data_IF_589899088649
#
_entry.id   IF_589899088649
#
_cell.length_a   1.000
_cell.length_b   1.000
_cell.length_c   1.000
_cell.angle_alpha   90.00
_cell.angle_beta   90.00
_cell.angle_gamma   90.00
#
_symmetry.space_group_name_H-M   'P 1'
#
loop_
_entity.id
_entity.type
_entity.pdbx_description
1 polymer ?
#
# COMPACT_ATOMS: atom_id res chain seq x y z
N UNK A 1 -16.93 0.84 17.23
CA UNK A 1 -16.64 0.04 15.80
C UNK A 1 -16.14 0.52 14.30
N UNK A 2 -16.63 1.39 14.12
CA UNK A 2 -16.04 2.16 12.84
C UNK A 2 -14.68 3.12 13.22
N UNK A 3 -14.66 3.22 14.31
CA UNK A 3 -13.49 4.43 15.25
C UNK A 3 -12.33 3.54 15.08
N UNK A 4 -12.62 2.32 16.07
CA UNK A 4 -11.98 1.89 16.22
C UNK A 4 -10.81 1.25 15.25
N UNK A 5 -11.37 0.39 13.97
CA UNK A 5 -10.73 -0.18 12.94
C UNK A 5 -9.97 0.96 11.91
N UNK A 6 -10.66 2.32 12.19
CA UNK A 6 -10.26 2.93 11.75
C UNK A 6 -8.40 3.92 12.18
N UNK A 7 -8.54 3.67 13.42
CA UNK A 7 -7.51 3.92 14.04
C UNK A 7 -6.03 2.75 14.01
N UNK A 8 -6.85 1.07 14.32
CA UNK A 8 -5.66 -0.25 13.39
C UNK A 8 -5.36 0.31 12.38
N UNK A 9 -6.03 1.03 11.59
CA UNK A 9 -5.64 1.43 9.82
C UNK A 9 -4.16 2.00 9.74
N UNK A 10 -4.47 3.44 10.78
CA UNK A 10 -3.48 4.09 10.54
C UNK A 10 -2.19 3.57 11.23
N UNK A 11 -1.90 2.78 11.98
CA UNK A 11 -0.77 2.15 12.67
C UNK A 11 -0.15 0.90 11.39
N UNK A 12 -0.72 -0.20 11.03
CA UNK A 12 -0.75 -0.29 10.15
C UNK A 12 -0.04 0.22 8.87
N UNK A 13 -0.68 1.26 7.98
CA UNK A 13 0.33 1.84 7.17
C UNK A 13 1.60 2.12 7.61
N UNK A 14 1.79 2.88 8.92
CA UNK A 14 3.33 3.63 9.61
C UNK A 14 4.30 2.44 9.61
N UNK A 15 3.58 1.14 9.68
CA UNK A 15 4.64 -0.05 9.81
C UNK A 15 5.05 -0.50 8.48
N UNK A 16 3.88 -0.03 7.21
CA UNK A 16 4.03 -0.34 6.26
C UNK A 16 5.51 -0.26 5.79
N UNK A 17 5.90 0.48 5.63
CA UNK A 17 7.22 1.45 5.44
C UNK A 17 8.44 0.33 5.97
N UNK A 18 8.36 -0.09 7.18
CA UNK A 18 9.33 -0.79 7.92
C UNK A 18 9.16 -2.27 7.37
N UNK A 19 8.05 -2.48 7.22
CA UNK A 19 7.58 -4.30 6.48
C UNK A 19 8.67 -4.03 4.88
N UNK A 20 7.84 -3.56 4.09
CA UNK A 20 8.42 -2.86 2.56
C UNK A 20 10.04 -3.01 2.84
N UNK A 21 10.68 -2.43 3.55
CA UNK A 21 12.36 -2.95 4.00
C UNK A 21 12.67 -4.24 4.56
N UNK A 22 12.00 -5.17 5.04
CA UNK A 22 12.41 -6.53 5.79
C UNK A 22 12.79 -6.29 6.98
N UNK A 23 12.53 -4.70 7.44
CA UNK A 23 12.97 -4.86 8.83
C UNK A 23 11.88 -5.08 10.09
N UNK A 24 12.20 -5.53 11.23
CA UNK A 24 11.55 -5.93 12.39
C UNK A 24 10.84 -4.57 13.08
N UNK A 25 10.33 -3.91 13.49
CA UNK A 25 9.80 -3.03 14.45
C UNK A 25 9.79 -3.15 15.52
N UNK A 26 9.92 -2.13 16.26
CA UNK A 26 11.22 -2.10 18.01
C UNK A 26 10.10 -1.26 18.70
N UNK A 27 10.40 -0.22 18.37
CA UNK A 27 9.83 0.85 18.86
C UNK A 27 9.21 2.35 18.13
N UNK A 28 8.08 2.69 18.83
CA UNK A 28 7.37 3.43 18.17
C UNK A 28 7.11 4.74 19.11
N UNK A 29 6.99 5.94 18.46
CA UNK A 29 6.13 7.48 19.10
C UNK A 29 5.11 7.63 18.47
N UNK A 30 3.86 8.31 18.77
CA UNK A 30 2.22 8.85 18.93
C UNK A 30 2.62 10.01 18.71
N UNK A 31 2.60 10.91 17.80
CA UNK A 31 1.90 12.24 17.72
C UNK A 31 0.26 12.44 17.25
N UNK A 32 -0.29 12.77 18.28
CA UNK A 32 -1.71 13.14 18.40
C UNK A 32 -2.38 14.56 18.22
N UNK A 33 -3.11 14.88 17.38
CA UNK A 33 -3.80 16.14 17.49
C UNK A 33 -5.09 16.30 17.51
N UNK A 34 -5.93 16.64 19.15
CA UNK A 34 -7.14 16.80 19.65
C UNK A 34 -8.11 17.87 19.17
N UNK A 35 -9.35 17.50 18.49
CA UNK A 35 -10.19 19.40 19.08
C UNK A 35 -10.59 19.27 19.96
N UNK A 36 -10.46 20.97 20.41
CA UNK A 36 -10.87 21.14 21.77
C UNK A 36 -12.15 20.68 22.32
N UNK A 37 -12.63 20.52 23.25
CA UNK A 37 -13.44 19.76 23.51
C UNK A 37 -13.82 19.18 25.31
N UNK A 38 -14.47 18.96 25.62
CA UNK A 38 -15.04 18.02 26.55
C UNK A 38 -13.90 17.27 27.33
N UNK A 39 -13.08 17.74 28.41
CA UNK A 39 -12.29 16.69 28.94
C UNK A 39 -12.79 15.43 28.87
N UNK A 40 -13.56 14.49 29.27
CA UNK A 40 -14.05 13.03 29.39
C UNK A 40 -14.63 13.25 27.82
N UNK A 41 -14.80 13.58 26.81
CA UNK A 41 -14.67 13.21 25.58
C UNK A 41 -13.60 13.28 24.78
N UNK A 42 -12.74 14.03 25.12
CA UNK A 42 -11.15 14.16 24.35
C UNK A 42 -10.51 12.85 25.17
N UNK A 43 -10.95 12.21 26.67
CA UNK A 43 -9.89 11.38 27.11
C UNK A 43 -10.98 9.67 26.34
N UNK A 44 -11.99 9.71 26.28
CA UNK A 44 -12.61 8.60 25.72
C UNK A 44 -12.10 8.54 24.24
N UNK A 45 -11.52 9.04 23.29
CA UNK A 45 -11.40 9.28 22.20
C UNK A 45 -9.65 9.02 22.44
N UNK A 46 -8.68 9.59 23.25
CA UNK A 46 -8.01 9.40 23.01
C UNK A 46 -7.33 7.86 23.92
N UNK A 47 -8.67 7.31 24.59
CA UNK A 47 -8.61 6.14 25.02
C UNK A 47 -8.69 4.97 23.98
N UNK A 48 -9.75 5.21 23.53
CA UNK A 48 -10.11 4.10 21.87
C UNK A 48 -8.97 4.55 21.18
N UNK A 49 -8.30 5.83 20.37
CA UNK A 49 -7.50 5.95 19.44
C UNK A 49 -6.44 5.47 19.59
N UNK A 50 -5.36 5.03 21.18
CA UNK A 50 -4.13 4.47 21.35
C UNK A 50 -4.45 3.23 22.20
N UNK A 51 -5.60 2.71 22.47
CA UNK A 51 -5.93 1.26 22.74
C UNK A 51 -6.09 0.77 21.36
N UNK A 52 -6.72 0.71 20.20
CA UNK A 52 -6.58 0.17 19.20
C UNK A 52 -4.99 0.25 18.48
N UNK A 53 -4.20 1.44 18.62
CA UNK A 53 -2.87 1.95 18.13
C UNK A 53 -2.12 0.42 18.94
N UNK A 54 -2.00 0.35 20.63
CA UNK A 54 -1.21 -0.23 21.46
C UNK A 54 -1.14 -2.04 20.82
N UNK A 55 -2.57 -2.16 20.58
CA UNK A 55 -3.22 -3.65 19.89
C UNK A 55 -2.40 -4.09 18.76
N UNK A 56 -2.52 -3.02 17.95
CA UNK A 56 -1.84 -3.52 16.46
C UNK A 56 -0.27 -3.35 16.42
N UNK A 57 0.66 -2.59 17.43
CA UNK A 57 2.04 -2.43 17.58
C UNK A 57 2.30 -3.64 18.50
N UNK A 58 1.62 -4.09 19.60
CA UNK A 58 1.77 -5.16 20.52
C UNK A 58 2.04 -6.68 19.76
N UNK A 59 0.93 -7.08 18.36
CA UNK A 59 0.88 -7.62 17.81
C UNK A 59 2.17 -7.86 16.70
N UNK A 60 3.07 -6.91 16.56
CA UNK A 60 3.70 -6.70 15.73
C UNK A 60 5.12 -6.64 16.86
N UNK A 61 5.51 -6.78 18.18
CA UNK A 61 6.55 -6.82 18.95
C UNK A 61 7.10 -5.52 19.12
N UNK A 62 6.18 -4.53 18.66
CA UNK A 62 6.86 -3.02 18.56
C UNK A 62 6.16 -2.29 20.19
N UNK A 63 7.10 -1.83 20.75
CA UNK A 63 6.86 -1.03 21.87
C UNK A 63 6.90 0.81 22.04
N UNK A 64 5.34 0.76 22.38
CA UNK A 64 5.02 2.30 22.02
C UNK A 64 5.39 3.00 23.58
N UNK A 65 7.23 3.70 23.16
CA UNK A 65 7.88 4.18 24.28
C UNK A 65 7.84 5.48 24.51
N UNK A 66 6.77 6.50 23.73
CA UNK A 66 6.65 7.96 24.38
C UNK A 66 5.97 8.40 22.67
N UNK A 67 5.34 9.78 23.19
CA UNK A 67 4.14 10.25 22.22
C UNK A 67 4.35 11.97 22.60
N UNK A 68 2.97 12.67 21.85
CA UNK A 68 3.42 14.01 22.14
C UNK A 68 1.54 13.90 21.95
N UNK A 69 0.80 14.66 22.62
CA UNK A 69 -0.80 15.01 22.39
C UNK A 69 -0.61 16.79 21.90
N UNK A 70 -1.29 17.32 21.28
CA UNK A 70 -1.45 18.66 20.86
C UNK A 70 -2.96 19.01 20.72
N UNK A 71 -3.34 20.20 20.54
CA UNK A 71 -4.75 20.45 19.92
C UNK A 71 -4.72 20.80 18.67
N UNK A 72 -5.59 20.79 18.17
CA UNK A 72 -5.98 20.97 16.96
C UNK A 72 -7.16 21.60 16.35
N UNK A 73 -7.16 21.68 15.21
CA UNK A 73 -9.08 21.92 14.51
C UNK A 73 -9.73 20.59 13.98
N UNK A 74 -8.53 19.86 13.62
CA UNK A 74 -8.96 18.45 13.27
C UNK A 74 -7.89 17.17 14.18
N UNK A 75 -8.70 15.98 13.99
CA UNK A 75 -8.14 15.15 14.82
C UNK A 75 -7.04 14.52 13.50
N UNK A 76 -5.94 13.85 14.31
CA UNK A 76 -4.84 13.77 13.38
C UNK A 76 -4.05 12.40 15.01
N UNK A 77 -3.44 11.39 14.15
CA UNK A 77 -2.85 10.52 14.86
C UNK A 77 -1.74 9.75 13.55
N UNK A 78 -0.67 10.12 14.17
CA UNK A 78 0.89 9.24 13.20
C UNK A 78 1.85 8.66 14.12
N UNK A 79 2.50 7.64 13.73
CA UNK A 79 3.39 7.38 14.73
C UNK A 79 5.08 7.39 13.72
N UNK A 80 5.65 7.45 14.55
CA UNK A 80 6.95 7.52 14.10
C UNK A 80 7.51 6.09 14.76
N UNK A 81 8.45 5.11 13.87
CA UNK A 81 8.73 3.76 13.88
C UNK A 81 9.88 3.45 13.40
N UNK A 82 10.65 2.92 14.69
CA UNK A 82 11.74 2.29 14.56
C UNK A 82 11.95 1.00 14.38
N UNK A 83 12.71 0.53 13.19
CA UNK A 83 13.12 -1.26 12.84
C UNK A 83 14.44 -1.70 13.03
N UNK A 84 14.61 -2.60 13.14
CA UNK A 84 15.47 -3.15 13.00
C UNK A 84 15.83 -4.12 11.49
N UNK A 85 16.92 -4.10 11.12
CA UNK A 85 17.90 -5.06 10.03
C UNK A 85 19.00 -5.78 10.65
N UNK A 86 19.39 -6.61 9.86
CA UNK A 86 19.85 -7.77 10.09
C UNK A 86 21.56 -6.55 9.42
N UNK A 87 22.34 -6.44 10.47
CA UNK A 87 23.58 -5.97 10.75
C UNK A 87 24.37 -6.05 9.35
N UNK A 88 24.35 -7.00 8.28
CA UNK A 88 25.09 -6.78 7.16
C UNK A 88 24.60 -6.30 6.37
N UNK A 89 23.34 -5.72 6.44
CA UNK A 89 22.25 -5.07 5.37
C UNK A 89 22.39 -5.72 4.35
N UNK A 90 22.68 -7.03 3.83
CA UNK A 90 22.01 -8.04 2.83
C UNK A 90 20.32 -8.35 2.99
N UNK A 91 19.80 -8.10 3.76
CA UNK A 91 18.49 -8.53 4.13
C UNK A 91 17.70 -7.27 3.67
N UNK A 92 17.99 -5.97 3.46
CA UNK A 92 17.15 -5.08 3.25
C UNK A 92 16.92 -4.42 1.91
N UNK A 93 15.19 -5.41 1.75
CA UNK A 93 14.50 -4.74 0.37
C UNK A 93 14.69 -3.80 0.20
N UNK A 94 15.35 -2.70 -0.62
CA UNK A 94 15.10 -1.82 -1.22
C UNK A 94 13.78 -1.65 -2.49
N UNK A 95 13.70 -0.10 -2.70
CA UNK A 95 12.81 0.25 -3.77
C UNK A 95 14.00 0.30 -5.46
N UNK A 96 15.09 0.44 -5.24
CA UNK A 96 15.94 0.24 -6.07
C UNK A 96 16.15 -1.37 -6.32
N UNK A 97 16.45 -2.17 -7.64
CA UNK A 97 17.34 -3.10 -7.30
C UNK A 97 16.82 -4.48 -8.09
N UNK A 98 15.43 -4.49 -9.13
CA UNK A 98 14.37 -4.98 -9.59
C UNK A 98 15.79 -5.01 -10.92
N UNK A 99 15.42 -6.43 -11.44
CA UNK A 99 16.39 -7.07 -12.63
C UNK A 99 15.78 -7.27 -13.72
N UNK A 100 15.92 -7.20 -14.93
CA UNK A 100 15.63 -7.55 -16.29
C UNK A 100 15.38 -9.38 -16.07
N UNK A 101 13.88 -9.66 -16.51
CA UNK A 101 13.55 -11.01 -15.95
C UNK A 101 12.41 -11.47 -14.90
N UNK A 102 12.84 -10.67 -13.88
CA UNK A 102 12.10 -10.65 -12.66
C UNK A 102 10.28 -10.45 -13.35
N UNK A 103 9.34 -10.96 -12.62
CA UNK A 103 8.11 -10.31 -12.02
C UNK A 103 7.83 -9.84 -11.22
N UNK A 104 6.78 -8.53 -11.53
CA UNK A 104 6.18 -7.97 -10.60
C UNK A 104 4.93 -8.21 -10.03
N UNK A 105 5.04 -8.58 -8.78
CA UNK A 105 3.80 -9.22 -7.37
C UNK A 105 3.46 -7.88 -7.02
N UNK A 106 1.74 -7.97 -6.91
CA UNK A 106 1.37 -7.37 -5.88
C UNK A 106 0.41 -8.05 -5.00
N UNK A 107 0.69 -7.60 -3.49
CA UNK A 107 0.13 -8.58 -2.64
C UNK A 107 -1.46 -8.51 -2.31
N UNK A 108 -1.56 -7.24 -2.32
CA UNK A 108 -3.21 -6.79 -1.64
C UNK A 108 -4.03 -6.21 -3.64
N UNK A 109 -5.33 -6.49 -3.53
CA UNK A 109 -6.01 -5.37 -4.42
C UNK A 109 -6.01 -4.06 -3.93
N UNK A 110 -6.12 -3.27 -5.25
CA UNK A 110 -5.85 -1.65 -5.23
C UNK A 110 -7.80 -1.21 -5.09
N UNK A 111 -7.65 0.02 -5.00
CA UNK A 111 -9.03 0.69 -5.32
C UNK A 111 -10.08 0.83 -3.58
N UNK A 112 -8.92 1.07 -3.03
CA UNK A 112 -9.42 2.01 -1.26
C UNK A 112 -9.43 3.26 -1.49
N UNK A 113 -8.83 4.11 -2.13
CA UNK A 113 -8.99 5.36 -2.65
C UNK A 113 -10.15 5.56 -2.76
N UNK A 114 -10.73 5.32 -4.04
CA UNK A 114 -11.95 5.55 -4.83
C UNK A 114 -13.17 4.72 -4.57
N UNK A 115 -13.01 3.71 -3.33
CA UNK A 115 -14.29 3.13 -2.79
C UNK A 115 -14.56 3.99 -1.74
N UNK A 116 -13.56 4.66 -0.60
CA UNK A 116 -13.50 5.87 0.41
C UNK A 116 -14.60 7.29 0.09
N UNK A 117 -13.90 7.21 -1.54
CA UNK A 117 -14.30 8.85 -2.10
C UNK A 117 -15.95 8.21 -2.21
N UNK A 118 -16.41 6.98 -2.97
CA UNK A 118 -17.67 6.57 -2.53
C UNK A 118 -18.32 6.55 -1.44
N UNK A 119 -17.96 6.02 -0.68
CA UNK A 119 -18.06 6.01 1.01
C UNK A 119 -18.52 7.17 1.04
N UNK A 120 -18.04 8.58 1.22
CA UNK A 120 -18.00 9.69 1.89
C UNK A 120 -19.07 10.28 0.93
N UNK A 121 -19.74 9.83 -0.43
CA UNK A 121 -20.89 10.53 -0.86
C UNK A 121 -21.85 9.73 -0.82
N UNK A 122 -21.92 8.93 -0.39
CA UNK A 122 -23.35 7.54 0.22
C UNK A 122 -23.56 6.97 -1.02
N UNK A 123 -22.42 6.87 -1.93
CA UNK A 123 -22.58 5.87 -3.20
C UNK A 123 -21.61 4.57 -3.05
N UNK A 124 -21.03 3.95 -2.25
CA UNK A 124 -20.32 2.67 -2.19
C UNK A 124 -21.50 1.86 -1.52
N UNK A 125 -21.43 0.31 -1.91
CA UNK A 125 -22.10 -0.58 -1.10
C UNK A 125 -21.52 -1.03 0.00
N UNK A 126 -22.13 -1.20 1.17
CA UNK A 126 -21.69 -1.43 2.43
C UNK A 126 -20.52 -2.90 2.45
N UNK A 127 -20.96 -4.23 1.47
CA UNK A 127 -20.21 -5.28 1.62
C UNK A 127 -18.81 -4.76 0.76
N UNK A 128 -18.65 -3.67 -0.02
CA UNK A 128 -17.25 -3.12 -0.60
C UNK A 128 -16.55 -2.39 0.15
N UNK A 129 -17.00 -2.10 1.55
CA UNK A 129 -16.28 -1.19 2.28
C UNK A 129 -15.82 -2.26 3.26
N UNK A 130 -16.65 -3.49 3.68
CA UNK A 130 -16.06 -4.40 4.66
C UNK A 130 -14.68 -4.81 3.94
N UNK A 131 -15.08 -5.41 3.08
CA UNK A 131 -14.21 -6.08 2.47
C UNK A 131 -12.49 -4.67 1.60
N UNK A 132 -12.89 -3.61 1.94
CA UNK A 132 -11.90 -2.60 1.53
C UNK A 132 -11.18 -2.61 3.30
N UNK A 133 -11.84 -2.47 4.06
CA UNK A 133 -11.33 -2.12 5.51
C UNK A 133 -10.95 -3.85 6.15
N UNK A 134 -11.23 -5.05 5.69
CA UNK A 134 -10.65 -6.04 6.00
C UNK A 134 -9.11 -6.33 5.27
N UNK A 135 -9.16 -5.68 4.04
CA UNK A 135 -7.62 -5.88 3.02
C UNK A 135 -6.85 -4.68 3.83
N UNK A 136 -7.24 -3.49 4.37
CA UNK A 136 -6.82 -2.70 4.74
C UNK A 136 -5.50 -3.26 6.09
N UNK A 137 -6.44 -3.93 7.19
CA UNK A 137 -6.57 -4.16 8.66
C UNK A 137 -4.74 -5.82 8.35
N UNK A 138 -5.24 -5.95 7.25
CA UNK A 138 -4.17 -7.42 6.67
C UNK A 138 -2.61 -6.60 6.98
N UNK A 139 -1.87 -7.27 7.73
CA UNK A 139 -0.33 -6.48 8.07
C UNK A 139 0.12 -7.06 6.99
N UNK A 140 1.40 -6.20 6.46
CA UNK A 140 2.53 -6.60 5.33
C UNK A 140 3.35 -7.51 6.00
N UNK A 141 3.47 -7.59 7.08
CA UNK A 141 4.35 -8.18 8.15
C UNK A 141 5.11 -9.48 7.24
N UNK A 142 3.80 -10.54 7.54
CA UNK A 142 4.22 -12.30 6.86
C UNK A 142 4.48 -12.06 5.14
N UNK A 143 3.32 -11.10 5.17
CA UNK A 143 3.97 -10.49 2.72
C UNK A 143 5.37 -10.39 3.03
N UNK A 144 6.10 -9.51 3.68
CA UNK A 144 7.33 -9.04 3.38
C UNK A 144 8.26 -10.21 3.83
N UNK A 145 8.07 -11.10 4.84
CA UNK A 145 9.24 -11.93 4.97
C UNK A 145 9.03 -13.16 4.29
N UNK A 146 7.54 -13.54 3.44
CA UNK A 146 7.89 -14.41 2.51
C UNK A 146 8.69 -13.86 0.95
N UNK A 147 8.13 -12.38 0.93
CA UNK A 147 8.90 -11.82 -0.69
C UNK A 147 10.45 -12.25 -0.16
N UNK A 148 11.17 -11.67 0.86
CA UNK A 148 12.44 -12.02 1.14
C UNK A 148 13.11 -13.21 1.03
N UNK A 149 12.17 -14.36 1.56
CA UNK A 149 12.52 -15.65 1.47
C UNK A 149 12.69 -16.39 0.25
N UNK A 150 11.43 -15.21 -0.86
CA UNK A 150 11.82 -15.93 -2.28
C UNK A 150 12.83 -15.13 -2.85
N UNK A 151 13.35 -14.30 -2.58
CA UNK A 151 14.22 -13.39 -3.19
C UNK A 151 14.11 -12.29 -3.72
N UNK A 152 12.77 -11.71 -3.15
CA UNK A 152 12.37 -10.07 -3.94
C UNK A 152 14.14 -9.12 -4.29
N UNK A 153 13.64 -9.16 -5.28
CA UNK A 153 15.18 -7.74 -5.75
C UNK A 153 14.46 -6.42 -5.25
N UNK A 154 13.32 -6.15 -5.19
CA UNK A 154 13.32 -4.56 -4.92
C UNK A 154 11.40 -4.98 -4.46
N UNK A 155 11.37 -4.03 -3.41
CA UNK A 155 9.62 -3.55 -2.90
C UNK A 155 9.31 -2.30 -1.72
N UNK A 156 8.32 -2.25 -2.34
CA UNK A 156 7.67 -0.60 -1.72
C UNK A 156 6.64 -1.27 -1.12
N UNK A 157 5.53 -0.90 -0.01
CA UNK A 157 4.59 -0.71 0.26
C UNK A 157 3.58 0.38 -0.99
N UNK A 158 2.45 0.08 -1.05
CA UNK A 158 1.66 0.99 -1.43
C UNK A 158 0.35 1.70 -0.91
N UNK A 159 0.92 3.56 -1.28
CA UNK A 159 0.15 4.35 -0.55
C UNK A 159 -0.09 4.97 -1.35
N UNK A 160 -0.14 6.72 -0.63
CA UNK A 160 -0.92 7.73 -1.70
C UNK A 160 -0.32 7.79 -2.54
N UNK A 161 0.55 7.54 -3.45
CA UNK A 161 0.87 7.84 -4.75
C UNK A 161 0.54 6.86 -6.09
N UNK A 162 -0.35 5.55 -5.42
CA UNK A 162 -1.09 4.64 -6.09
C UNK A 162 -0.07 3.62 -6.86
N UNK A 163 -0.39 2.67 -7.57
CA UNK A 163 0.20 1.56 -8.06
C UNK A 163 1.60 2.49 -9.20
N UNK A 164 0.87 3.27 -10.14
CA UNK A 164 1.65 3.63 -10.93
C UNK A 164 2.83 4.63 -10.58
N UNK A 165 2.56 5.32 -9.30
CA UNK A 165 3.48 6.10 -8.57
C UNK A 165 4.51 5.55 -7.78
N UNK A 166 4.10 4.34 -6.81
CA UNK A 166 5.44 3.63 -6.53
C UNK A 166 6.27 2.66 -7.47
N UNK A 167 5.22 1.95 -8.58
CA UNK A 167 6.55 1.29 -9.43
C UNK A 167 7.18 2.26 -10.25
N UNK A 168 6.99 3.84 -10.65
CA UNK A 168 8.21 4.59 -10.95
C UNK A 168 8.96 4.77 -10.04
N UNK A 169 9.03 4.89 -8.58
CA UNK A 169 9.70 5.24 -7.71
C UNK A 169 10.86 3.37 -7.46
N UNK A 170 10.63 2.69 -7.77
CA UNK A 170 10.81 1.17 -8.05
C UNK A 170 11.69 1.45 -9.29
N UNK A 171 11.40 1.60 -10.98
CA UNK A 171 12.40 1.89 -12.29
C UNK A 171 13.16 2.52 -11.91
N UNK A 172 13.44 3.97 -11.83
CA UNK A 172 14.11 5.12 -11.43
C UNK A 172 15.55 3.77 -11.43
N UNK A 173 15.47 4.21 -9.59
CA UNK A 173 16.77 3.60 -9.30
C UNK A 173 17.44 2.12 -9.78
N UNK A 174 16.35 1.49 -10.50
CA UNK A 174 16.96 -0.13 -10.94
C UNK A 174 17.37 0.47 -12.10
N UNK A 175 17.44 1.19 -13.23
CA UNK A 175 17.73 1.63 -13.97
C UNK A 175 16.83 0.72 -15.40
N UNK A 176 15.59 -0.15 -15.35
CA UNK A 176 14.71 -0.67 -16.25
C UNK A 176 13.47 -0.04 -16.15
N UNK A 177 13.06 -1.23 -17.23
CA UNK A 177 11.56 -0.51 -17.82
C UNK A 177 10.82 -1.93 -16.85
N UNK A 178 9.01 -1.31 -17.17
CA UNK A 178 8.11 -2.28 -16.24
C UNK A 178 7.01 -2.36 -17.32
N UNK A 179 6.48 -3.53 -17.53
CA UNK A 179 4.99 -4.09 -18.77
C UNK A 179 4.16 -3.82 -17.13
N UNK A 180 3.47 -3.50 -17.18
CA UNK A 180 2.04 -3.87 -16.16
C UNK A 180 0.96 -4.82 -17.54
N UNK A 181 0.51 -5.75 -17.20
CA UNK A 181 -0.95 -6.31 -17.40
C UNK A 181 -1.76 -6.13 -16.62
N UNK A 182 -2.86 -5.29 -17.66
CA UNK A 182 -3.85 -4.76 -16.74
C UNK A 182 -5.00 -5.96 -16.42
N UNK A 183 -5.07 -6.60 -17.24
CA UNK A 183 -5.84 -8.08 -16.69
C UNK A 183 -5.85 -8.82 -16.15
N UNK A 184 -4.45 -8.88 -15.53
CA UNK A 184 -4.29 -9.32 -13.94
C UNK A 184 -4.16 -8.71 -12.76
N UNK A 185 -4.93 -7.60 -12.81
CA UNK A 185 -4.67 -6.14 -11.71
C UNK A 185 -5.44 -7.08 -10.53
N UNK A 186 -5.11 -7.37 -9.46
CA UNK A 186 -6.34 -7.55 -8.40
C UNK A 186 -6.59 -6.04 -7.75
N UNK A 187 -8.08 -6.31 -7.96
CA UNK A 187 -9.48 -4.97 -7.79
C UNK A 187 -9.91 -5.34 -6.44
N UNK A 188 -10.29 -4.18 -5.64
CA UNK A 188 -11.70 -4.62 -5.07
C UNK A 188 -12.50 -4.59 -5.52
N UNK A 189 -13.63 -5.61 -5.51
CA UNK A 189 -15.06 -5.31 -5.43
C UNK A 189 -15.66 -3.84 -5.54
N UNK A 190 -16.47 -2.94 -6.79
CA UNK A 190 -16.76 -2.07 -6.79
C UNK A 190 -15.98 -0.74 -7.01
N UNK A 191 -14.69 -0.92 -6.95
CA UNK A 191 -13.84 0.11 -7.44
C UNK A 191 -14.01 0.16 -8.80
N UNK A 192 -14.44 -0.30 -10.03
CA UNK A 192 -14.44 -0.12 -11.37
C UNK A 192 -15.67 0.24 -10.96
N UNK A 193 -16.88 -0.34 -10.49
CA UNK A 193 -18.13 0.49 -10.72
C UNK A 193 -17.78 1.94 -10.18
N UNK A 194 -17.69 2.01 -9.45
CA UNK A 194 -17.03 3.30 -8.62
C UNK A 194 -16.81 4.50 -9.78
N UNK A 195 -15.88 4.20 -10.77
CA UNK A 195 -14.77 4.49 -11.54
C UNK A 195 -15.47 5.02 -12.90
N UNK A 196 -16.45 4.25 -13.33
CA UNK A 196 -17.58 3.58 -14.32
C UNK A 196 -18.80 4.99 -13.84
N UNK A 197 -18.97 4.95 -12.43
CA UNK A 197 -19.74 6.02 -12.02
C UNK A 197 -18.79 7.87 -11.88
N UNK A 198 -18.08 8.06 -12.12
CA UNK A 198 -17.33 9.11 -12.58
C UNK A 198 -16.66 9.64 -11.36
N UNK A 199 -16.73 8.61 -9.90
CA UNK A 199 -16.14 8.16 -8.88
C UNK A 199 -15.14 7.99 -8.45
N UNK A 200 -14.14 9.29 -8.02
CA UNK A 200 -12.50 8.81 -8.04
C UNK A 200 -11.85 9.41 -6.58
N UNK A 201 -10.77 9.52 -5.85
CA UNK A 201 -10.22 10.00 -5.00
C UNK A 201 -9.84 11.21 -4.84
N UNK A 202 -10.05 12.20 -4.02
CA UNK A 202 -9.52 13.08 -3.99
C UNK A 202 -7.71 13.71 -4.53
N UNK A 203 -6.89 12.97 -4.18
CA UNK A 203 -5.84 12.86 -4.15
C UNK A 203 -5.63 12.20 -5.55
N UNK A 204 -6.43 11.72 -6.00
CA UNK A 204 -6.53 10.88 -7.97
C UNK A 204 -5.72 12.10 -9.00
N UNK A 205 -6.17 13.10 -8.91
CA UNK A 205 -5.87 13.87 -9.85
C UNK A 205 -4.29 14.43 -10.03
N UNK A 206 -3.67 14.97 -8.60
CA UNK A 206 -2.83 15.03 -8.73
C UNK A 206 -1.43 13.37 -9.07
N UNK A 207 -1.79 12.24 -8.61
CA UNK A 207 -1.47 11.36 -9.14
C UNK A 207 -1.32 11.06 -10.59
N UNK A 208 -2.26 11.64 -11.62
CA UNK A 208 -2.69 11.52 -12.60
C UNK A 208 -1.38 12.13 -13.41
N UNK A 209 -0.75 12.96 -13.00
CA UNK A 209 0.41 13.40 -13.69
C UNK A 209 1.29 12.36 -13.72
N UNK A 210 1.65 11.47 -13.43
CA UNK A 210 2.67 10.28 -13.26
C UNK A 210 2.25 9.51 -14.91
N UNK A 211 1.02 9.74 -15.39
CA UNK A 211 0.62 9.56 -16.55
C UNK A 211 1.73 9.65 -17.71
N UNK A 212 2.31 10.48 -17.60
CA UNK A 212 4.20 10.82 -18.65
C UNK A 212 4.96 9.85 -18.26
N UNK A 213 4.47 8.81 -17.41
CA UNK A 213 5.84 7.65 -17.27
C UNK A 213 5.21 6.20 -18.03
N UNK A 214 3.94 6.85 -18.86
CA UNK A 214 3.44 5.73 -19.56
C UNK A 214 4.00 5.57 -21.07
N UNK A 215 4.33 4.34 -21.51
CA UNK A 215 4.51 4.77 -22.85
C UNK A 215 3.09 4.80 -23.84
N UNK A 216 1.95 4.59 -23.22
CA UNK A 216 1.41 4.23 -24.20
C UNK A 216 -0.19 4.20 -23.32
N UNK A 217 -0.21 5.38 -22.81
CA UNK A 217 -1.11 6.11 -22.09
C UNK A 217 -2.68 5.96 -22.73
N UNK A 218 -2.70 6.44 -23.90
CA UNK A 218 -3.74 6.85 -24.78
C UNK A 218 -4.15 5.39 -25.45
N UNK A 219 -3.76 4.78 -25.43
CA UNK A 219 -4.38 3.07 -25.54
C UNK A 219 -5.20 2.56 -25.06
N UNK A 220 -4.77 3.13 -23.60
CA UNK A 220 -5.73 2.61 -22.43
C UNK A 220 -6.37 3.86 -21.83
N UNK A 221 -6.53 4.96 -21.77
CA UNK A 221 -7.48 5.72 -21.67
C UNK A 221 -9.05 5.05 -21.38
N UNK A 222 -9.39 4.49 -22.43
CA UNK A 222 -10.76 3.74 -22.26
C UNK A 222 -10.89 2.58 -21.40
N UNK A 223 -9.97 1.73 -20.64
CA UNK A 223 -10.42 0.84 -19.64
C UNK A 223 -10.77 1.32 -18.47
N UNK A 224 -11.82 1.21 -18.19
CA UNK A 224 -11.92 1.50 -16.57
C UNK A 224 -11.38 1.34 -15.59
N UNK A 225 -9.85 0.20 -15.75
CA UNK A 225 -9.09 -0.13 -14.79
C UNK A 225 -7.92 1.25 -14.62
N UNK A 226 -7.88 1.35 -15.86
CA UNK A 226 -7.13 2.62 -16.21
C UNK A 226 -6.94 3.99 -15.00
N UNK A 227 -8.07 4.62 -14.56
CA UNK A 227 -8.16 5.22 -13.20
C UNK A 227 -7.30 5.06 -12.17
N UNK A 228 -7.86 3.43 -11.60
CA UNK A 228 -7.44 3.08 -10.68
C UNK A 228 -5.48 2.91 -10.64
N UNK A 229 -4.63 2.49 -11.76
CA UNK A 229 -3.38 2.56 -11.54
C UNK A 229 -3.00 3.87 -10.54
N UNK A 230 -3.75 5.09 -10.83
CA UNK A 230 -2.99 6.57 -9.27
C UNK A 230 -4.04 6.59 -8.69
N UNK A 231 -4.84 5.44 -8.12
CA UNK A 231 -5.49 5.85 -7.17
C UNK A 231 -5.00 5.63 -5.86
N UNK A 232 -5.11 6.30 -4.73
CA UNK A 232 -4.52 6.01 -3.46
C UNK A 232 -4.65 5.45 -2.79
N UNK A 233 -3.69 4.66 -2.24
CA UNK A 233 -3.73 3.74 -1.59
C UNK A 233 -4.02 3.51 -0.23
N UNK A 234 -4.98 3.28 0.82
CA UNK A 234 -4.75 3.74 2.22
C UNK A 234 -4.66 1.68 2.48
N UNK A 235 -3.39 1.88 3.82
CA UNK A 235 -2.47 0.40 4.05
C UNK A 235 -2.91 -0.36 2.90
N UNK A 236 -2.24 -0.14 1.62
CA UNK A 236 -1.96 -1.21 0.62
C UNK A 236 -1.56 -2.40 0.76
N UNK A 237 -1.31 -3.23 0.27
CA UNK A 237 -0.16 -4.41 -0.50
C UNK A 237 1.56 -4.07 -0.07
N UNK A 238 2.16 -4.62 -0.90
CA UNK A 238 3.63 -5.08 -1.31
C UNK A 238 3.49 -5.16 -2.37
N UNK A 239 4.34 -3.81 -3.17
CA UNK A 239 4.55 -4.17 -4.68
C UNK A 239 6.46 -4.62 -5.10
N UNK A 240 6.38 -5.76 -4.97
CA UNK A 240 7.91 -6.03 -5.04
C UNK A 240 7.90 -6.80 -6.54
N UNK A 241 9.44 -6.80 -7.31
CA UNK A 241 10.33 -7.34 -7.93
C UNK A 241 10.66 -9.06 -6.99
N UNK A 242 10.78 -10.07 -8.08
CA UNK A 242 10.92 -11.53 -7.60
C UNK A 242 11.20 -12.39 -8.72
N UNK A 243 12.20 -13.14 -8.64
CA UNK A 243 12.89 -14.11 -9.89
C UNK A 243 11.93 -14.55 -10.44
N UNK A 244 11.40 -14.75 -11.91
CA UNK A 244 10.65 -15.66 -12.33
C UNK A 244 10.91 -16.86 -11.77
N UNK A 245 11.68 -17.67 -11.70
CA UNK A 245 11.39 -19.22 -11.22
C UNK A 245 11.11 -19.22 -9.93
N UNK A 246 10.85 -17.80 -9.08
CA UNK A 246 10.55 -18.27 -7.38
C UNK A 246 8.91 -17.74 -7.64
N UNK A 247 8.65 -16.82 -8.65
CA UNK A 247 7.23 -16.36 -8.46
C UNK A 247 6.18 -17.11 -8.16
N UNK A 248 5.83 -18.46 -9.19
CA UNK A 248 5.33 -19.55 -8.58
C UNK A 248 4.62 -19.80 -6.86
N UNK A 249 5.61 -20.46 -6.36
CA UNK A 249 6.07 -20.77 -4.97
C UNK A 249 5.59 -19.11 -3.96
N UNK A 250 6.58 -18.31 -4.60
CA UNK A 250 6.25 -17.13 -4.02
C UNK A 250 5.13 -16.82 -3.52
N UNK A 251 3.81 -16.84 -5.13
CA UNK A 251 2.24 -16.24 -4.69
C UNK A 251 1.75 -17.72 -4.51
N UNK A 252 2.07 -18.65 -4.26
CA UNK A 252 1.56 -19.79 -3.10
C UNK A 252 1.41 -19.30 -1.85
N UNK A 253 2.60 -19.42 -1.41
CA UNK A 253 2.90 -18.62 -0.04
C UNK A 253 2.59 -17.85 0.43
N UNK A 254 2.14 -16.35 -0.35
CA UNK A 254 1.70 -15.82 -0.12
C UNK A 254 0.11 -15.68 0.15
N UNK A 255 -0.34 -16.85 -0.50
CA UNK A 255 -1.70 -17.22 -0.49
C UNK A 255 -2.39 -17.57 0.91
N UNK A 256 -1.56 -18.80 0.60
CA UNK A 256 -1.60 -19.56 2.01
C UNK A 256 -1.03 -18.82 3.35
N UNK A 257 -0.83 -17.46 3.34
CA UNK A 257 -0.25 -16.58 4.49
C UNK A 257 -1.33 -15.23 4.81
N UNK A 258 -2.78 -15.64 3.60
CA UNK A 258 -4.02 -14.58 4.07
C UNK A 258 -3.85 -13.43 3.15
N UNK A 259 -3.18 -13.69 1.96
CA UNK A 259 -3.41 -13.02 0.80
C UNK A 259 -4.04 -13.14 -0.21
N UNK A 260 -4.98 -13.34 -0.30
CA UNK A 260 -5.70 -14.47 -1.10
C UNK A 260 -5.43 -13.81 -2.66
N UNK A 261 -5.37 -12.31 -2.56
CA UNK A 261 -5.88 -11.80 -4.03
C UNK A 261 -4.23 -11.45 -4.72
N UNK A 262 -3.02 -11.79 -3.99
CA UNK A 262 -1.61 -11.68 -4.73
C UNK A 262 -1.47 -11.94 -5.97
N UNK A 263 -1.54 -11.47 -6.58
CA UNK A 263 -1.23 -11.52 -8.29
C UNK A 263 0.28 -11.13 -8.74
N UNK A 264 0.74 -11.80 -9.93
CA UNK A 264 1.64 -11.34 -10.61
C UNK A 264 1.24 -10.33 -11.92
N UNK A 265 1.12 -9.10 -11.74
CA UNK A 265 0.37 -8.17 -12.60
C UNK A 265 1.42 -7.59 -13.68
N UNK A 266 2.68 -7.88 -13.79
CA UNK A 266 3.74 -7.90 -15.03
C UNK A 266 4.57 -8.26 -14.83
N UNK A 267 5.99 -7.85 -15.36
CA UNK A 267 7.15 -8.01 -15.48
C UNK A 267 8.01 -7.09 -15.61
N UNK A 268 9.09 -7.40 -15.29
CA UNK A 268 10.68 -6.28 -15.70
C UNK A 268 11.24 -6.83 -17.13
N UNK A 269 11.34 -5.60 -17.90
CA UNK A 269 12.43 -5.32 -18.75
C UNK A 269 13.42 -4.94 -18.53
N UNK A 270 13.87 -5.00 -19.61
CA UNK A 270 15.57 -3.90 -19.58
C UNK A 270 15.58 -2.94 -19.86
N UNK A 271 16.00 -1.87 -19.35
CA UNK A 271 15.59 -0.17 -19.96
C UNK A 271 16.48 0.25 -21.41
N UNK A 272 15.21 0.86 -21.79
CA UNK A 272 14.98 0.96 -23.54
C UNK A 272 15.40 2.49 -22.99
N UNK A 273 15.67 3.06 -24.89
CA UNK A 273 16.05 4.22 -24.46
C UNK A 273 14.81 5.40 -24.99
N UNK A 274 13.61 4.86 -24.25
CA UNK A 274 12.57 5.74 -24.01
C UNK A 274 12.74 6.54 -22.67
N UNK A 275 11.88 7.44 -22.60
CA UNK A 275 12.29 8.15 -21.04
C UNK A 275 11.30 7.42 -20.01
N UNK A 276 10.13 7.16 -20.72
CA UNK A 276 9.21 6.46 -20.01
C UNK A 276 8.89 5.07 -19.63
N UNK A 277 9.46 4.76 -18.13
CA UNK A 277 10.52 3.39 -17.82
C UNK A 277 8.51 2.24 -17.97
N UNK A 278 7.67 2.49 -18.16
CA UNK A 278 6.51 1.83 -17.83
C UNK A 278 5.44 1.67 -19.21
N UNK A 279 4.85 0.72 -19.23
CA UNK A 279 4.28 -0.26 -20.75
C UNK A 279 2.72 -1.07 -20.15
N UNK A 280 1.70 -0.52 -20.80
CA UNK A 280 0.65 -1.47 -20.07
C UNK A 280 0.21 -1.86 -21.32
N UNK A 281 -0.30 -3.58 -20.88
CA UNK A 281 -0.44 -4.30 -21.64
C UNK A 281 -2.11 -5.12 -21.48
N UNK A 282 -2.54 -5.35 -22.15
CA UNK A 282 -4.40 -6.20 -21.76
C UNK A 282 -4.44 -7.01 -21.71
#
# INVERSE_FOLDING_TARGET
>A
HLSLRRQRQMCIRDRGDVFAMGAEPQTATAVVTVPPGLESKVEDLLTQMMGGAIEVLNAAGCALVGGHTGEGAELALGFAINGLIDEKMDSVMRKGGMQPGDVLLLTKPIGTGTLFAAHARYAAKGRWIDAALKSMVLSNQSGAAILRTHGATACTDLTGFGLLGHLVEMTRPSGVDAEIQMSTLPLLDGAVDCVQAGIVSSLQPANVRLRRALRNADEFVGDPRYPLLFDPQTAGGLLASVPAAQAAACVQALKAAGYPHTAIIGRIAAQSEAMEPVVLKT
#
